data_IF_215153587218
#
_entry.id   IF_215153587218
#
_cell.length_a   1.000
_cell.length_b   1.000
_cell.length_c   1.000
_cell.angle_alpha   90.00
_cell.angle_beta   90.00
_cell.angle_gamma   90.00
#
_symmetry.space_group_name_H-M   'P 1'
#
loop_
_entity.id
_entity.type
_entity.pdbx_description
1 polymer ?
#
# COMPACT_ATOMS: atom_id res chain seq x y z
N UNK A 1 18.67 26.93 29.53
CA UNK A 1 18.39 25.70 29.25
C UNK A 1 19.12 25.13 28.08
N UNK A 2 19.84 24.07 28.01
CA UNK A 2 20.29 23.71 26.64
C UNK A 2 19.87 23.31 25.80
N UNK A 3 19.57 23.64 24.81
CA UNK A 3 18.66 22.94 23.08
C UNK A 3 18.68 21.75 22.61
N UNK A 4 18.04 20.98 22.57
CA UNK A 4 17.98 19.54 22.13
C UNK A 4 18.79 19.11 20.86
N UNK A 5 19.91 18.84 20.58
CA UNK A 5 20.46 18.87 19.41
C UNK A 5 19.98 17.69 18.63
N UNK A 6 18.89 16.78 19.10
CA UNK A 6 18.65 15.51 18.86
C UNK A 6 17.46 15.33 19.41
N UNK A 7 16.41 14.76 18.45
CA UNK A 7 14.55 14.24 18.55
C UNK A 7 14.84 13.45 19.72
N UNK A 8 15.38 11.92 19.51
CA UNK A 8 15.66 11.23 20.27
C UNK A 8 16.87 10.57 20.24
N UNK A 9 17.79 9.92 21.11
CA UNK A 9 18.66 9.23 21.30
C UNK A 9 19.52 8.47 20.58
N UNK A 10 18.39 7.65 20.11
CA UNK A 10 18.74 6.44 18.89
C UNK A 10 17.77 6.38 18.00
N UNK A 11 17.87 5.72 16.77
CA UNK A 11 16.88 5.95 15.65
C UNK A 11 16.55 4.30 15.61
N UNK A 12 16.14 4.05 15.23
CA UNK A 12 15.35 2.26 15.53
C UNK A 12 16.44 1.52 13.86
N UNK A 13 16.71 0.43 13.91
CA UNK A 13 17.02 -0.01 12.79
C UNK A 13 15.50 -0.69 11.95
N UNK A 14 15.61 -0.81 10.58
CA UNK A 14 14.11 -1.60 10.12
C UNK A 14 13.93 -2.62 10.89
N UNK A 15 14.72 -3.94 11.14
CA UNK A 15 13.97 -4.66 12.01
C UNK A 15 13.61 -4.48 12.97
N UNK A 16 13.87 -3.24 14.01
CA UNK A 16 13.06 -3.06 15.44
C UNK A 16 11.74 -2.25 14.79
N UNK A 17 11.70 -1.81 13.62
CA UNK A 17 10.72 -1.12 13.05
C UNK A 17 9.41 -2.55 13.07
N UNK A 18 10.16 -3.14 12.39
CA UNK A 18 8.83 -4.62 11.87
C UNK A 18 8.53 -5.33 12.65
N UNK A 19 9.21 -5.28 13.69
CA UNK A 19 8.64 -6.26 15.02
C UNK A 19 7.94 -5.66 15.76
N UNK A 20 7.51 -4.23 15.89
CA UNK A 20 6.51 -3.56 16.54
C UNK A 20 5.32 -3.43 15.98
N UNK A 21 4.57 -3.69 17.35
CA UNK A 21 3.17 -3.59 16.80
C UNK A 21 2.61 -2.06 17.68
N UNK A 22 1.46 -1.41 17.01
CA UNK A 22 0.64 -0.24 17.35
C UNK A 22 -0.64 -0.22 17.61
N UNK A 23 -1.49 -0.41 18.17
CA UNK A 23 -3.04 -0.15 18.32
C UNK A 23 -3.22 1.33 18.33
N UNK A 24 -4.47 1.72 17.54
CA UNK A 24 -5.09 2.96 18.35
C UNK A 24 -4.97 3.69 19.56
N UNK A 25 -4.82 3.64 20.42
CA UNK A 25 -4.89 4.14 21.20
C UNK A 25 -2.93 4.44 21.42
N UNK A 26 -2.43 3.88 20.86
CA UNK A 26 -0.42 4.20 20.86
C UNK A 26 -0.70 5.82 20.17
N UNK A 27 -1.20 5.26 19.15
CA UNK A 27 -1.35 6.25 18.08
C UNK A 27 -2.09 7.69 18.88
N UNK A 28 -2.87 7.72 19.51
CA UNK A 28 -3.58 8.95 20.20
C UNK A 28 -3.22 9.13 21.54
N UNK A 29 -2.17 8.12 22.17
CA UNK A 29 -1.57 8.61 23.20
C UNK A 29 -0.25 9.57 22.40
N UNK A 30 0.29 9.44 21.75
CA UNK A 30 1.23 10.30 21.15
C UNK A 30 0.31 11.64 20.43
N UNK A 31 -0.89 12.13 20.51
CA UNK A 31 -1.81 13.12 20.19
C UNK A 31 -0.98 14.19 21.28
N UNK A 32 -0.53 13.56 22.50
CA UNK A 32 0.11 14.74 23.47
C UNK A 32 1.74 14.81 23.72
N UNK A 33 2.27 16.00 23.56
CA UNK A 33 3.24 16.29 23.59
C UNK A 33 4.16 16.61 22.25
N UNK A 34 5.43 16.05 22.48
CA UNK A 34 6.63 16.11 21.44
C UNK A 34 6.11 14.45 20.91
N UNK A 35 5.55 13.50 21.51
CA UNK A 35 5.61 12.29 21.53
C UNK A 35 5.43 11.88 19.78
N UNK A 36 4.30 12.53 19.19
CA UNK A 36 4.03 11.82 17.77
C UNK A 36 6.04 12.59 16.94
N UNK A 37 5.86 13.57 17.12
CA UNK A 37 7.83 14.18 16.57
C UNK A 37 9.17 13.05 17.17
N UNK A 38 8.69 12.84 17.88
CA UNK A 38 9.97 11.84 19.15
C UNK A 38 9.61 10.03 17.57
N UNK A 39 8.48 10.02 18.26
CA UNK A 39 7.97 8.71 17.24
C UNK A 39 9.06 8.63 15.33
N UNK A 40 8.67 9.76 14.72
CA UNK A 40 8.41 9.91 13.34
C UNK A 40 10.09 9.89 13.73
N UNK A 41 11.17 10.84 14.83
CA UNK A 41 12.30 10.90 14.68
C UNK A 41 13.06 9.28 14.54
N UNK A 42 11.98 8.34 15.80
CA UNK A 42 12.84 7.32 15.82
C UNK A 42 12.71 5.46 15.03
N UNK A 43 11.86 6.44 14.11
CA UNK A 43 11.65 5.50 13.19
C UNK A 43 12.05 6.28 11.78
N UNK A 44 12.88 7.17 11.37
CA UNK A 44 13.73 8.10 10.68
C UNK A 44 12.46 7.95 9.56
N UNK A 45 10.88 8.91 9.66
CA UNK A 45 10.73 9.27 8.73
C UNK A 45 10.75 10.98 8.82
N UNK A 46 11.43 11.61 9.72
CA UNK A 46 11.98 12.88 9.74
C UNK A 46 13.55 12.89 10.63
N UNK A 47 14.18 13.91 9.92
CA UNK A 47 15.33 13.95 10.66
C UNK A 47 15.33 13.96 12.27
N UNK A 48 16.12 13.15 12.54
CA UNK A 48 16.60 13.49 13.66
C UNK A 48 17.87 14.49 14.51
N UNK A 49 18.27 14.70 13.69
CA UNK A 49 18.85 15.97 13.59
C UNK A 49 19.23 16.69 12.56
N UNK A 50 19.35 18.12 12.45
CA UNK A 50 19.44 19.25 11.44
C UNK A 50 21.06 19.73 11.67
N UNK A 51 21.92 20.38 10.48
CA UNK A 51 22.99 20.94 10.46
C UNK A 51 22.76 22.32 9.69
N UNK A 52 23.58 23.70 10.22
CA UNK A 52 23.66 24.68 9.69
C UNK A 52 24.66 25.54 9.68
N UNK A 53 25.51 26.23 8.73
CA UNK A 53 26.72 26.58 9.10
C UNK A 53 27.86 25.76 9.26
N UNK A 54 28.00 24.73 8.88
CA UNK A 54 29.14 23.59 9.87
C UNK A 54 28.73 23.22 11.21
N UNK A 55 27.34 23.53 11.96
CA UNK A 55 27.40 23.58 13.29
C UNK A 55 25.49 22.92 13.29
N UNK A 56 25.49 21.86 14.29
CA UNK A 56 24.17 21.20 14.66
C UNK A 56 23.32 22.14 15.23
N UNK A 57 21.73 22.31 14.38
CA UNK A 57 20.99 23.20 14.72
C UNK A 57 20.31 22.65 16.32
N UNK A 58 19.71 23.25 17.27
CA UNK A 58 18.87 22.84 18.16
C UNK A 58 17.64 23.04 17.93
N UNK A 59 16.96 22.03 18.37
CA UNK A 59 15.17 21.84 18.29
C UNK A 59 14.54 23.18 19.40
N UNK A 60 13.86 24.21 18.50
CA UNK A 60 13.33 25.35 19.18
C UNK A 60 11.62 25.15 19.16
N UNK A 61 10.88 25.52 20.47
CA UNK A 61 9.75 25.59 20.52
C UNK A 61 9.35 26.67 19.59
N UNK A 62 8.15 26.56 18.76
CA UNK A 62 7.47 27.70 18.00
C UNK A 62 6.29 27.78 17.42
N UNK A 63 5.33 28.26 18.51
CA UNK A 63 4.11 27.97 18.32
C UNK A 63 3.24 28.64 17.69
N UNK A 64 3.68 29.22 16.25
CA UNK A 64 3.59 29.81 15.53
C UNK A 64 2.91 28.64 13.87
N UNK A 65 3.91 27.53 14.54
CA UNK A 65 4.03 26.23 13.57
C UNK A 65 3.60 25.50 13.67
N UNK A 66 3.10 24.28 12.89
CA UNK A 66 1.21 23.29 13.20
C UNK A 66 1.86 22.29 14.42
N UNK A 67 3.65 21.82 14.36
CA UNK A 67 3.97 20.87 15.03
C UNK A 67 4.63 21.55 16.31
N UNK A 68 4.16 23.23 16.20
CA UNK A 68 5.21 23.47 17.69
C UNK A 68 6.89 23.55 17.96
N UNK A 69 7.48 22.97 16.79
CA UNK A 69 8.94 22.41 16.61
C UNK A 69 9.75 22.82 14.88
N UNK A 70 10.94 23.42 15.58
CA UNK A 70 11.89 24.06 14.46
C UNK A 70 12.95 23.64 14.57
N UNK A 71 14.11 23.47 13.60
CA UNK A 71 14.87 23.17 14.03
C UNK A 71 15.80 25.02 13.99
N UNK A 72 16.78 25.62 14.99
CA UNK A 72 17.03 26.71 14.69
C UNK A 72 18.50 26.54 14.78
N UNK A 73 19.64 27.54 14.12
CA UNK A 73 20.87 27.58 13.85
C UNK A 73 20.95 28.66 15.09
N UNK A 74 22.29 28.35 15.48
CA UNK A 74 22.82 29.06 16.30
C UNK A 74 23.85 30.48 16.22
N UNK A 75 24.48 30.12 14.59
CA UNK A 75 24.87 30.77 14.28
C UNK A 75 24.21 32.78 13.38
N UNK A 76 23.52 31.78 12.18
CA UNK A 76 23.19 32.62 11.33
C UNK A 76 21.37 32.91 11.91
N UNK A 77 20.94 32.04 12.94
CA UNK A 77 19.48 32.47 13.39
C UNK A 77 18.55 31.81 12.69
N UNK A 78 18.99 31.12 11.79
CA UNK A 78 17.36 31.00 10.68
C UNK A 78 17.13 29.50 11.08
N UNK A 79 15.73 29.47 10.64
CA UNK A 79 15.11 28.50 11.12
C UNK A 79 15.06 27.00 10.12
N UNK A 80 14.55 26.21 10.06
CA UNK A 80 14.52 25.08 9.43
C UNK A 80 13.30 23.62 9.84
N UNK A 81 12.28 23.24 8.72
CA UNK A 81 11.22 22.44 9.38
C UNK A 81 11.62 21.17 9.50
N UNK A 82 10.86 20.83 10.57
CA UNK A 82 11.18 19.29 10.99
C UNK A 82 10.95 18.52 9.68
N UNK A 83 10.13 18.87 9.38
CA UNK A 83 9.98 18.26 7.82
C UNK A 83 11.03 18.34 6.67
N UNK A 84 11.54 19.08 6.40
CA UNK A 84 12.36 19.26 5.57
C UNK A 84 13.26 18.31 4.50
N UNK A 85 12.88 17.81 3.76
CA UNK A 85 13.56 16.55 2.49
C UNK A 85 12.81 15.45 2.97
N UNK A 86 11.50 15.37 3.63
CA UNK A 86 10.99 14.28 4.20
C UNK A 86 9.75 13.60 3.31
N UNK A 87 9.22 12.33 3.50
CA UNK A 87 8.06 12.51 3.00
C UNK A 87 6.62 13.25 3.49
N UNK A 88 6.72 14.11 4.90
CA UNK A 88 6.35 15.04 5.07
C UNK A 88 5.96 16.51 4.68
N UNK A 89 7.56 16.79 3.52
CA UNK A 89 7.63 18.04 3.51
C UNK A 89 6.23 19.08 2.59
N UNK A 90 6.06 20.03 2.96
CA UNK A 90 5.23 21.07 2.01
C UNK A 90 4.26 20.65 2.85
N UNK A 91 3.75 19.69 3.27
CA UNK A 91 2.22 19.34 3.72
C UNK A 91 1.85 20.53 5.14
N UNK A 92 0.83 20.99 5.00
CA UNK A 92 -0.09 22.02 5.90
C UNK A 92 -0.76 21.49 6.81
N UNK A 93 -1.40 20.11 6.87
CA UNK A 93 -1.54 19.16 8.09
C UNK A 93 -0.48 18.99 9.45
N UNK A 94 -1.13 19.29 10.31
CA UNK A 94 0.26 18.62 11.43
C UNK A 94 0.49 16.98 11.63
N UNK A 95 1.40 17.19 11.77
CA UNK A 95 2.32 15.64 12.14
C UNK A 95 1.43 14.41 12.58
N UNK A 96 1.07 15.16 13.52
CA UNK A 96 -0.54 14.34 14.68
C UNK A 96 -1.51 13.62 13.26
N UNK A 97 -1.98 14.31 12.76
CA UNK A 97 -3.36 13.82 11.99
C UNK A 97 -3.18 13.12 11.07
N UNK A 98 -1.52 13.33 10.23
CA UNK A 98 -1.13 12.66 9.37
C UNK A 98 -0.63 11.34 9.89
N UNK A 99 0.10 11.21 11.21
CA UNK A 99 -0.06 9.69 11.47
C UNK A 99 -0.91 9.25 11.42
N UNK A 100 -1.85 9.81 12.20
CA UNK A 100 -3.26 8.98 12.37
C UNK A 100 -4.28 8.49 11.28
N UNK A 101 -3.83 9.31 9.94
CA UNK A 101 -4.20 9.11 8.83
C UNK A 101 -3.27 8.00 8.39
N UNK A 102 -2.32 7.93 8.67
CA UNK A 102 -1.58 6.53 8.22
C UNK A 102 -2.07 5.64 8.89
N UNK A 103 -2.17 5.29 10.12
CA UNK A 103 -3.66 4.77 10.81
C UNK A 103 -4.24 3.97 10.41
N UNK A 104 -5.31 4.76 9.88
CA UNK A 104 -6.97 4.41 9.89
C UNK A 104 -6.44 3.77 7.95
N UNK A 105 -5.77 4.59 7.22
CA UNK A 105 -5.59 3.87 6.15
C UNK A 105 -5.28 2.30 5.93
N UNK A 106 -4.14 2.41 6.94
CA UNK A 106 -2.98 1.59 6.83
C UNK A 106 -3.82 -0.56 7.63
N UNK A 107 -4.50 0.39 8.95
CA UNK A 107 -5.71 -0.77 9.83
C UNK A 107 -7.06 -1.35 9.58
N UNK A 108 -7.89 -0.08 9.64
CA UNK A 108 -9.18 0.43 9.88
C UNK A 108 -9.85 0.35 8.72
N UNK A 109 -9.22 0.43 7.35
CA UNK A 109 -10.08 0.68 6.18
C UNK A 109 -11.93 1.39 6.29
N UNK A 110 -11.86 1.87 7.05
CA UNK A 110 -13.10 2.86 7.56
C UNK A 110 -13.76 3.86 6.02
N UNK A 111 -15.29 4.28 6.49
CA UNK A 111 -15.62 4.93 5.39
C UNK A 111 -14.62 5.99 5.60
N UNK A 112 -14.72 6.98 4.90
CA UNK A 112 -14.14 8.28 4.38
C UNK A 112 -14.54 9.17 5.44
N UNK A 113 -15.89 8.97 5.39
CA UNK A 113 -17.00 10.03 6.61
C UNK A 113 -16.67 9.52 7.95
N UNK A 114 -15.96 8.97 8.63
CA UNK A 114 -15.57 8.25 9.80
C UNK A 114 -13.93 9.21 10.06
N UNK A 115 -13.46 8.67 9.45
CA UNK A 115 -11.76 9.42 9.13
C UNK A 115 -12.20 11.06 9.03
N UNK A 116 -12.91 11.61 8.33
CA UNK A 116 -13.27 13.50 8.86
C UNK A 116 -13.64 13.34 10.53
N UNK A 117 -14.26 12.84 10.70
CA UNK A 117 -14.57 12.94 12.13
C UNK A 117 -13.72 12.55 13.36
N UNK A 118 -13.11 11.42 13.06
CA UNK A 118 -11.92 11.13 14.10
C UNK A 118 -10.58 12.19 13.83
N UNK A 119 -10.12 12.53 12.51
CA UNK A 119 -8.83 13.77 12.09
C UNK A 119 -9.46 15.00 11.92
N UNK A 120 -10.52 15.10 12.03
CA UNK A 120 -11.23 16.60 11.91
C UNK A 120 -10.66 17.06 10.74
N UNK A 121 -10.15 16.61 9.32
CA UNK A 121 -9.64 17.35 8.27
C UNK A 121 -10.89 16.80 7.23
N UNK A 122 -10.77 17.70 6.40
CA UNK A 122 -11.52 18.02 5.10
C UNK A 122 -10.96 16.63 4.14
N UNK A 123 -12.50 15.93 3.32
CA UNK A 123 -12.58 15.14 2.65
C UNK A 123 -11.47 15.22 0.93
N UNK A 124 -11.11 16.21 0.88
CA UNK A 124 -10.05 16.54 -0.15
C UNK A 124 -9.03 16.23 0.80
N UNK A 125 -7.83 16.36 1.48
CA UNK A 125 -7.47 16.00 1.66
C UNK A 125 -6.76 14.79 2.36
N UNK A 126 -8.29 14.46 2.89
CA UNK A 126 -8.03 13.33 3.06
C UNK A 126 -7.72 11.68 1.76
N UNK A 127 -8.54 12.31 0.71
CA UNK A 127 -8.20 11.61 -0.32
C UNK A 127 -6.76 11.62 -1.40
N UNK A 128 -6.30 12.76 -1.08
CA UNK A 128 -5.00 13.61 -1.42
C UNK A 128 -3.48 12.36 -0.57
N UNK A 129 -3.94 12.72 0.50
CA UNK A 129 -2.89 11.60 1.45
C UNK A 129 -3.26 10.17 0.84
N UNK A 130 -4.50 9.56 0.62
CA UNK A 130 -4.39 8.27 0.37
C UNK A 130 -4.49 7.82 -1.24
N UNK A 131 -4.15 9.01 -1.84
CA UNK A 131 -3.23 8.96 -3.09
C UNK A 131 -2.19 8.43 -2.66
N UNK A 132 -1.19 9.85 -2.15
CA UNK A 132 -0.13 9.56 -2.34
C UNK A 132 0.27 8.49 -1.25
N UNK A 133 -0.11 7.89 -0.17
CA UNK A 133 -0.10 6.49 0.53
C UNK A 133 -0.30 5.41 -0.86
N UNK A 134 -1.33 5.23 -2.06
CA UNK A 134 -0.85 4.42 -2.82
C UNK A 134 -0.16 4.45 -3.65
N UNK A 135 0.73 5.78 -3.62
CA UNK A 135 1.90 6.07 -4.73
C UNK A 135 3.37 5.02 -3.86
N UNK A 136 2.98 5.32 -2.86
CA UNK A 136 4.33 4.73 -1.73
C UNK A 136 4.14 2.69 -1.97
N UNK A 137 2.78 2.38 -2.07
CA UNK A 137 2.77 0.61 -2.55
C UNK A 137 3.59 0.85 -3.81
N UNK A 138 2.88 1.45 -4.93
CA UNK A 138 2.99 1.20 -6.31
C UNK A 138 4.55 1.52 -6.26
N UNK A 139 5.13 2.25 -6.13
CA UNK A 139 7.17 2.16 -5.60
C UNK A 139 7.69 0.99 -5.15
N UNK A 140 6.83 0.38 -4.18
CA UNK A 140 7.36 -1.11 -3.74
C UNK A 140 7.23 -1.54 -4.12
N UNK A 141 5.56 -2.21 -5.34
CA UNK A 141 5.53 -2.88 -6.08
C UNK A 141 6.31 -2.91 -7.35
N UNK A 142 6.50 -1.78 -7.30
CA UNK A 142 7.59 -1.57 -8.71
C UNK A 142 8.81 -2.50 -8.45
N UNK A 143 9.75 -2.08 -7.54
CA UNK A 143 10.71 -2.74 -7.32
C UNK A 143 10.57 -4.14 -6.69
N UNK A 144 9.63 -4.45 -6.26
CA UNK A 144 9.56 -5.70 -5.76
C UNK A 144 8.47 -6.33 -6.53
N UNK A 145 8.93 -6.95 -7.71
CA UNK A 145 8.41 -7.95 -8.47
C UNK A 145 8.02 -9.23 -8.05
N UNK A 146 6.19 -9.56 -7.37
CA UNK A 146 6.19 -10.90 -6.75
C UNK A 146 6.53 -12.02 -7.77
N UNK A 147 7.30 -12.67 -6.99
CA UNK A 147 7.25 -14.19 -7.76
C UNK A 147 6.00 -15.20 -6.75
N UNK A 148 5.59 -16.04 -7.50
CA UNK A 148 4.08 -16.44 -7.03
C UNK A 148 4.50 -18.48 -7.44
N UNK A 149 4.15 -19.05 -6.36
CA UNK A 149 4.43 -20.51 -7.01
C UNK A 149 5.68 -21.19 -6.23
N UNK A 150 5.73 -22.10 -7.40
CA UNK A 150 7.45 -22.78 -6.45
C UNK A 150 6.83 -24.66 -6.54
N UNK A 151 7.66 -25.43 -6.33
CA UNK A 151 7.29 -26.53 -6.37
C UNK A 151 6.16 -26.89 -5.48
N UNK A 152 5.04 -27.92 -5.68
CA UNK A 152 4.25 -28.21 -4.84
C UNK A 152 3.04 -26.83 -4.74
N UNK A 153 3.12 -25.78 -5.38
CA UNK A 153 2.61 -24.52 -4.55
C UNK A 153 1.45 -24.52 -6.03
N UNK A 154 0.10 -23.96 -5.44
CA UNK A 154 -0.92 -23.82 -6.14
C UNK A 154 -1.07 -22.31 -6.60
N UNK A 155 -0.80 -22.10 -8.07
CA UNK A 155 -1.74 -20.40 -7.89
C UNK A 155 -2.68 -20.75 -8.94
N UNK A 156 -3.92 -19.73 -8.79
CA UNK A 156 -5.37 -19.56 -9.67
C UNK A 156 -5.01 -18.64 -10.20
N UNK A 157 -5.49 -18.49 -11.98
CA UNK A 157 -5.19 -17.46 -12.65
C UNK A 157 -6.56 -17.02 -12.87
N UNK A 158 -7.02 -16.13 -13.07
CA UNK A 158 -7.90 -15.21 -13.76
C UNK A 158 -8.15 -14.16 -14.41
N UNK A 159 -9.10 -13.94 -15.45
CA UNK A 159 -8.92 -12.34 -15.62
C UNK A 159 -10.20 -11.45 -15.23
N UNK A 160 -9.91 -10.33 -15.05
CA UNK A 160 -11.68 -9.91 -14.62
C UNK A 160 -12.01 -7.81 -15.58
N UNK A 161 -12.77 -7.74 -15.68
CA UNK A 161 -12.81 -6.35 -16.25
C UNK A 161 -13.66 -5.98 -15.63
N UNK A 162 -12.81 -4.56 -15.34
CA UNK A 162 -13.39 -3.18 -14.03
C UNK A 162 -13.91 -2.21 -15.16
N UNK A 163 -14.62 -1.23 -14.12
CA UNK A 163 -14.84 -0.08 -14.85
C UNK A 163 -15.96 -0.13 -16.25
N UNK A 164 -16.51 -1.17 -15.96
CA UNK A 164 -17.70 -1.10 -17.48
C UNK A 164 -19.07 -1.39 -17.26
N UNK A 165 -19.73 -1.06 -17.94
CA UNK A 165 -21.27 -1.55 -17.56
C UNK A 165 -21.59 -3.00 -17.72
N UNK A 166 -22.29 -3.29 -16.60
CA UNK A 166 -23.21 -4.62 -16.59
C UNK A 166 -24.34 -4.71 -17.07
N UNK A 167 -24.85 -5.51 -17.74
CA UNK A 167 -26.31 -6.00 -18.07
C UNK A 167 -26.97 -4.91 -18.91
N UNK A 168 -25.72 -4.05 -19.45
CA UNK A 168 -26.38 -2.81 -20.30
C UNK A 168 -27.28 -1.35 -19.17
N UNK A 169 -26.73 -1.78 -18.49
CA UNK A 169 -27.24 -0.33 -17.23
C UNK A 169 -25.85 0.19 -17.59
N UNK A 170 -26.17 1.99 -17.05
CA UNK A 170 -25.39 2.86 -16.99
C UNK A 170 -24.55 3.51 -18.05
N UNK A 171 -23.25 4.04 -17.98
CA UNK A 171 -22.88 4.67 -19.25
C UNK A 171 -21.74 3.85 -19.65
N UNK A 172 -21.90 3.77 -21.31
CA UNK A 172 -20.95 3.11 -21.61
C UNK A 172 -19.23 3.36 -21.20
N UNK A 173 -18.52 2.71 -20.91
CA UNK A 173 -16.90 2.85 -20.27
C UNK A 173 -16.70 1.82 -21.08
N UNK A 174 -15.15 1.73 -22.09
CA UNK A 174 -14.38 0.61 -22.27
C UNK A 174 -14.41 -0.42 -21.08
N UNK A 175 -13.87 0.06 -19.80
CA UNK A 175 -13.05 -0.39 -19.36
C UNK A 175 -11.46 -1.29 -19.48
N UNK A 176 -11.04 -1.81 -17.92
CA UNK A 176 -9.98 -2.26 -17.73
C UNK A 176 -9.87 -4.01 -17.66
N UNK A 177 -9.31 -4.35 -18.55
CA UNK A 177 -8.99 -6.10 -18.44
C UNK A 177 -7.61 -5.80 -17.14
N UNK A 178 -7.83 -7.10 -16.36
CA UNK A 178 -6.90 -7.36 -15.24
C UNK A 178 -6.73 -8.60 -15.29
N UNK A 179 -5.28 -8.94 -15.59
CA UNK A 179 -5.14 -10.40 -15.37
C UNK A 179 -4.75 -10.33 -13.71
N UNK A 180 -5.40 -11.38 -13.11
CA UNK A 180 -5.04 -11.68 -11.93
C UNK A 180 -4.74 -13.35 -11.08
N UNK A 181 -3.29 -12.85 -10.13
CA UNK A 181 -2.76 -14.33 -10.24
C UNK A 181 -2.77 -14.63 -8.95
N UNK A 182 -3.00 -15.46 -7.90
CA UNK A 182 -3.00 -15.72 -6.50
C UNK A 182 -2.96 -17.04 -6.08
N UNK A 183 -1.68 -17.01 -5.42
CA UNK A 183 -1.31 -18.55 -4.37
C UNK A 183 -2.20 -18.31 -3.43
N UNK A 184 -2.42 -20.37 -3.77
CA UNK A 184 -3.59 -20.92 -2.32
C UNK A 184 -3.11 -20.27 -1.16
N UNK A 185 -1.71 -20.84 -0.87
CA UNK A 185 -1.13 -21.05 0.31
C UNK A 185 -0.91 -20.01 1.27
N UNK A 186 -0.50 -18.85 0.57
CA UNK A 186 0.33 -17.42 1.19
C UNK A 186 -0.81 -16.40 0.85
N UNK A 187 -1.80 -16.16 0.21
CA UNK A 187 -2.83 -15.77 -0.68
C UNK A 187 -2.27 -14.15 -1.55
N UNK A 188 -0.77 -14.43 -1.58
CA UNK A 188 -0.17 -13.43 -2.10
C UNK A 188 -0.47 -13.55 -3.81
N UNK A 189 -0.74 -12.48 -4.35
CA UNK A 189 -1.27 -12.02 -5.36
C UNK A 189 -0.54 -10.99 -6.06
N UNK A 190 -0.62 -11.20 -7.67
CA UNK A 190 -0.45 -10.31 -8.58
C UNK A 190 -1.48 -9.85 -9.38
N UNK A 191 -1.78 -8.44 -9.87
CA UNK A 191 -2.51 -8.21 -10.26
C UNK A 191 -2.39 -7.14 -11.70
N UNK A 192 -2.46 -7.13 -12.94
CA UNK A 192 -1.68 -6.60 -13.95
C UNK A 192 -2.71 -6.09 -14.84
N UNK A 193 -3.18 -4.62 -15.00
CA UNK A 193 -3.75 -4.15 -16.44
C UNK A 193 -3.51 -4.19 -17.29
N UNK A 194 -4.07 -5.16 -18.67
CA UNK A 194 -3.39 -5.65 -19.87
C UNK A 194 -4.43 -5.11 -20.80
N UNK A 195 -4.20 -5.11 -21.96
CA UNK A 195 -4.74 -4.16 -23.37
C UNK A 195 -6.34 -5.52 -23.87
N UNK A 196 -5.36 -6.60 -23.40
CA UNK A 196 -6.50 -7.82 -24.20
C UNK A 196 -6.38 -8.78 -23.65
N UNK A 197 -6.98 -9.89 -23.78
CA UNK A 197 -6.87 -11.01 -23.27
C UNK A 197 -6.15 -12.15 -23.97
N UNK A 198 -5.33 -11.75 -25.13
CA UNK A 198 -4.68 -12.69 -26.03
C UNK A 198 -3.40 -13.72 -25.36
N UNK A 199 -3.22 -14.50 -26.00
CA UNK A 199 -1.78 -15.63 -25.08
C UNK A 199 -1.30 -14.81 -25.12
N UNK A 200 -0.97 -14.24 -26.29
CA UNK A 200 0.41 -13.36 -26.54
C UNK A 200 0.82 -12.12 -25.63
N UNK A 201 -0.60 -11.67 -24.86
CA UNK A 201 -0.45 -10.71 -23.73
C UNK A 201 -0.15 -11.51 -22.79
N UNK A 202 -0.80 -12.69 -21.79
CA UNK A 202 -1.22 -13.01 -20.92
C UNK A 202 -0.04 -13.96 -20.69
N UNK A 203 0.57 -14.79 -21.83
CA UNK A 203 1.56 -15.58 -21.35
C UNK A 203 2.87 -14.77 -20.84
N UNK A 204 3.67 -14.23 -21.37
CA UNK A 204 4.69 -13.75 -21.10
C UNK A 204 4.82 -13.08 -19.32
N UNK A 205 3.50 -12.23 -18.93
CA UNK A 205 3.20 -12.13 -17.57
C UNK A 205 3.12 -12.65 -16.87
N UNK A 206 2.36 -14.09 -17.23
CA UNK A 206 2.54 -15.28 -16.38
C UNK A 206 3.58 -15.79 -15.94
N UNK A 207 4.37 -15.92 -17.17
CA UNK A 207 6.07 -16.54 -16.72
C UNK A 207 6.51 -15.62 -16.16
N UNK A 208 6.97 -14.53 -16.32
CA UNK A 208 7.58 -13.14 -15.46
C UNK A 208 6.63 -13.48 -14.18
N UNK A 209 6.33 -14.06 -13.42
CA UNK A 209 5.49 -13.87 -11.73
C UNK A 209 4.81 -15.01 -11.73
N UNK A 210 5.21 -16.44 -12.05
CA UNK A 210 4.73 -17.56 -11.79
C UNK A 210 5.95 -18.59 -11.95
N UNK A 211 6.45 -18.62 -11.13
CA UNK A 211 7.82 -19.97 -11.03
C UNK A 211 7.73 -21.28 -11.55
N UNK A 212 8.60 -21.81 -12.67
CA UNK A 212 8.19 -23.30 -12.57
C UNK A 212 8.55 -24.38 -11.83
N UNK A 213 7.56 -25.32 -12.16
CA UNK A 213 7.13 -26.26 -11.38
C UNK A 213 6.02 -26.10 -10.55
N UNK A 214 5.38 -25.05 -10.42
CA UNK A 214 4.04 -24.69 -9.92
C UNK A 214 2.57 -25.52 -10.53
N UNK A 215 1.39 -25.42 -9.76
CA UNK A 215 0.37 -26.09 -10.02
C UNK A 215 -0.45 -24.90 -10.79
N UNK A 216 -0.79 -24.72 -12.05
CA UNK A 216 -1.67 -23.73 -12.03
C UNK A 216 -2.99 -24.43 -12.25
N UNK A 217 -3.61 -23.59 -12.17
CA UNK A 217 -5.27 -23.63 -12.23
C UNK A 217 -6.02 -22.12 -13.06
N UNK A 218 -6.72 -22.79 -13.94
CA UNK A 218 -7.87 -21.41 -14.77
C UNK A 218 -8.59 -21.80 -15.00
N UNK A 219 -10.03 -21.31 -15.43
CA UNK A 219 -10.80 -21.60 -16.24
C UNK A 219 -10.58 -22.32 -17.59
N UNK A 220 -11.60 -22.99 -18.40
CA UNK A 220 -10.95 -23.75 -19.48
C UNK A 220 -10.75 -22.82 -20.59
N UNK A 221 -9.98 -21.32 -20.41
CA UNK A 221 -9.95 -20.42 -21.73
C UNK A 221 -8.79 -20.70 -22.49
N UNK A 222 -8.94 -20.94 -23.80
CA UNK A 222 -8.05 -21.15 -24.59
C UNK A 222 -6.55 -20.64 -24.86
N UNK A 223 -6.26 -19.74 -24.51
CA UNK A 223 -5.39 -18.59 -24.02
C UNK A 223 -4.35 -19.70 -23.19
N UNK A 224 -4.97 -20.21 -22.31
CA UNK A 224 -3.82 -20.80 -21.12
C UNK A 224 -3.26 -22.48 -21.89
N UNK A 225 -3.84 -22.95 -22.72
CA UNK A 225 -3.55 -24.32 -23.49
C UNK A 225 -2.15 -24.78 -23.36
N UNK A 226 -0.99 -23.37 -23.51
CA UNK A 226 0.01 -24.08 -23.67
C UNK A 226 1.25 -23.83 -22.21
N UNK A 227 0.41 -23.48 -21.00
CA UNK A 227 1.10 -23.43 -19.94
C UNK A 227 1.27 -24.95 -19.06
N UNK A 228 2.51 -24.53 -18.79
CA UNK A 228 2.98 -25.88 -18.33
C UNK A 228 2.51 -26.52 -16.96
N UNK A 229 1.79 -27.27 -16.65
CA UNK A 229 1.55 -28.28 -15.07
C UNK A 229 -0.03 -27.54 -14.43
N UNK A 230 -0.67 -27.42 -16.27
CA UNK A 230 -1.59 -26.39 -15.94
C UNK A 230 -3.22 -27.69 -15.84
N UNK A 231 -3.86 -27.11 -15.31
CA UNK A 231 -5.60 -28.04 -14.84
C UNK A 231 -6.47 -26.62 -15.04
N UNK A 232 -7.20 -27.49 -15.84
CA UNK A 232 -8.84 -26.49 -16.02
C UNK A 232 -10.10 -26.97 -15.53
N UNK A 233 -10.73 -26.12 -14.69
CA UNK A 233 -12.25 -25.90 -14.43
C UNK A 233 -12.93 -25.39 -15.40
N UNK A 234 -14.13 -26.56 -15.69
CA UNK A 234 -15.21 -26.13 -16.73
C UNK A 234 -16.66 -25.32 -15.95
N UNK A 235 -16.21 -24.20 -16.02
CA UNK A 235 -17.67 -23.61 -15.19
C UNK A 235 -19.31 -23.72 -16.03
N UNK A 236 -18.68 -23.99 -16.95
CA UNK A 236 -20.27 -24.72 -17.85
C UNK A 236 -20.87 -25.83 -17.02
N UNK A 237 -19.80 -27.05 -16.45
CA UNK A 237 -20.27 -27.93 -16.37
C UNK A 237 -20.37 -28.34 -14.79
N UNK A 238 -18.99 -27.67 -13.87
CA UNK A 238 -19.14 -27.92 -12.39
C UNK A 238 -17.71 -26.57 -12.25
N UNK A 239 -18.04 -26.09 -10.89
CA UNK A 239 -17.50 -25.25 -10.33
C UNK A 239 -16.01 -26.16 -9.48
N UNK A 240 -16.33 -27.18 -9.56
CA UNK A 240 -14.81 -27.86 -8.60
C UNK A 240 -14.76 -29.33 -9.87
N UNK A 241 -13.59 -29.43 -10.37
CA UNK A 241 -13.46 -30.40 -10.81
C UNK A 241 -14.06 -32.11 -10.35
N UNK A 242 -15.00 -32.93 -11.24
CA UNK A 242 -15.64 -33.68 -10.52
C UNK A 242 -15.17 -34.98 -10.09
N UNK A 243 -13.34 -35.11 -10.87
CA UNK A 243 -12.65 -36.24 -10.07
C UNK A 243 -11.92 -35.88 -8.76
N UNK A 244 -11.47 -34.70 -8.82
CA UNK A 244 -10.69 -33.86 -8.09
C UNK A 244 -11.16 -32.61 -7.24
N UNK A 245 -11.77 -33.07 -6.67
CA UNK A 245 -12.01 -31.76 -5.78
C UNK A 245 -10.75 -30.49 -5.42
N UNK A 246 -9.30 -30.96 -5.63
CA UNK A 246 -8.05 -29.60 -5.35
C UNK A 246 -8.73 -28.66 -6.68
N UNK A 247 -8.83 -29.20 -7.92
CA UNK A 247 -9.18 -28.50 -8.51
C UNK A 247 -10.34 -27.56 -9.17
N UNK A 248 -10.07 -26.35 -8.87
CA UNK A 248 -11.02 -25.06 -8.87
C UNK A 248 -10.42 -23.49 -8.74
N UNK A 249 -11.26 -22.48 -9.03
CA UNK A 249 -10.94 -21.08 -8.91
C UNK A 249 -11.47 -20.54 -8.37
N UNK A 250 -12.22 -21.30 -7.17
CA UNK A 250 -12.36 -20.39 -5.77
C UNK A 250 -12.18 -19.31 -4.85
N UNK A 251 -10.58 -19.46 -4.87
CA UNK A 251 -9.56 -18.60 -4.35
C UNK A 251 -9.68 -17.01 -5.13
N UNK A 252 -9.26 -17.06 -6.79
CA UNK A 252 -9.19 -16.27 -7.70
C UNK A 252 -10.75 -15.44 -7.37
N UNK A 253 -11.60 -16.47 -7.49
CA UNK A 253 -12.97 -15.91 -7.62
C UNK A 253 -13.06 -14.92 -6.27
N UNK A 254 -13.01 -15.28 -5.26
CA UNK A 254 -12.65 -14.43 -4.04
C UNK A 254 -12.01 -13.61 -3.97
N UNK A 255 -10.72 -13.48 -4.70
CA UNK A 255 -10.03 -12.31 -5.00
C UNK A 255 -10.59 -11.15 -5.08
N UNK A 256 -11.17 -11.61 -6.81
CA UNK A 256 -11.45 -10.76 -6.81
C UNK A 256 -13.09 -10.04 -6.73
N UNK A 257 -13.61 -10.75 -5.79
CA UNK A 257 -14.99 -10.03 -4.92
C UNK A 257 -14.43 -9.35 -3.95
N UNK A 258 -13.07 -9.11 -3.12
CA UNK A 258 -12.77 -8.42 -2.73
C UNK A 258 -12.42 -6.98 -3.47
N UNK A 259 -11.32 -7.17 -4.35
CA UNK A 259 -11.00 -6.01 -5.32
C UNK A 259 -11.75 -5.10 -5.68
N UNK A 260 -13.26 -5.67 -6.56
CA UNK A 260 -14.01 -5.23 -6.48
C UNK A 260 -14.80 -4.62 -5.19
N UNK A 261 -15.04 -4.98 -4.63
CA UNK A 261 -15.62 -4.61 -3.24
C UNK A 261 -15.31 -3.50 -2.96
N UNK A 262 -13.90 -3.36 -2.62
CA UNK A 262 -13.51 -2.16 -2.31
C UNK A 262 -13.43 -0.92 -3.82
N UNK A 263 -13.67 -1.43 -4.79
CA UNK A 263 -13.75 -0.24 -6.07
C UNK A 263 -15.07 0.27 -5.70
N UNK A 264 -16.03 -0.58 -5.49
CA UNK A 264 -17.41 -0.14 -5.17
C UNK A 264 -17.87 1.00 -4.28
N UNK A 265 -16.89 0.31 -3.29
CA UNK A 265 -17.41 1.15 -2.05
C UNK A 265 -16.48 2.62 -1.91
N UNK A 266 -15.90 2.99 -2.70
CA UNK A 266 -15.13 4.32 -3.67
C UNK A 266 -15.83 4.98 -4.62
N UNK A 267 -17.21 4.38 -4.96
CA UNK A 267 -17.54 4.91 -6.24
C UNK A 267 -16.48 4.80 -7.64
N UNK A 268 -15.87 4.09 -7.32
CA UNK A 268 -14.56 4.04 -8.29
C UNK A 268 -13.56 5.27 -8.48
N UNK A 269 -12.55 5.02 -9.47
CA UNK A 269 -11.34 6.03 -9.33
C UNK A 269 -11.48 6.38 -10.83
N UNK A 270 -10.52 7.68 -11.14
CA UNK A 270 -10.09 7.76 -12.49
C UNK A 270 -9.18 6.74 -13.33
N UNK A 271 -9.33 6.63 -14.95
CA UNK A 271 -8.42 6.03 -14.90
C UNK A 271 -6.94 5.53 -14.79
N UNK A 272 -6.15 7.22 -14.06
CA UNK A 272 -4.55 7.59 -13.78
C UNK A 272 -4.61 6.80 -12.80
N UNK A 273 -5.32 6.79 -11.77
CA UNK A 273 -4.99 6.45 -10.23
C UNK A 273 -5.44 4.52 -10.72
N UNK A 274 -6.26 4.00 -11.52
CA UNK A 274 -6.58 2.72 -11.84
C UNK A 274 -5.15 1.62 -10.64
N UNK A 275 -4.09 1.77 -11.44
CA UNK A 275 -3.17 0.89 -11.41
C UNK A 275 -2.60 1.14 -9.93
N UNK A 276 -2.45 2.35 -9.15
CA UNK A 276 -2.84 2.43 -8.15
C UNK A 276 -3.25 1.87 -6.88
N UNK A 277 -4.18 1.51 -7.77
CA UNK A 277 -5.55 0.82 -6.40
C UNK A 277 -4.83 -0.66 -6.46
N UNK A 278 -4.67 -1.34 -7.68
CA UNK A 278 -4.39 -2.70 -7.66
C UNK A 278 -3.04 -2.90 -7.08
N UNK A 279 -2.24 -1.81 -7.19
CA UNK A 279 -0.77 -1.81 -6.22
C UNK A 279 -1.20 -2.16 -4.75
N UNK A 280 -2.19 -1.11 -4.32
CA UNK A 280 -2.16 -1.10 -3.11
C UNK A 280 -2.65 -2.68 -2.49
N UNK A 281 -4.00 -2.91 -3.64
CA UNK A 281 -4.75 -4.60 -2.60
C UNK A 281 -3.40 -5.44 -2.74
N UNK A 282 -2.73 -5.32 -3.88
CA UNK A 282 -1.66 -6.54 -4.15
C UNK A 282 -0.47 -6.40 -2.61
N UNK A 283 0.19 -5.35 -2.16
CA UNK A 283 0.56 -4.50 -1.34
C UNK A 283 -0.06 -5.10 0.13
N UNK A 284 -1.27 -4.70 -0.03
CA UNK A 284 -1.65 -5.39 1.33
C UNK A 284 -1.34 -6.84 1.80
N UNK A 285 -1.82 -7.47 0.90
CA UNK A 285 -2.21 -8.68 0.97
C UNK A 285 -0.53 -9.00 1.12
N UNK A 286 0.69 -8.77 0.36
CA UNK A 286 1.71 -9.28 0.81
C UNK A 286 2.06 -8.87 2.37
N UNK A 287 1.80 -7.61 3.28
CA UNK A 287 2.05 -6.98 4.27
C UNK A 287 1.05 -7.39 5.05
N UNK A 288 -0.16 -8.43 4.97
CA UNK A 288 -1.07 -8.44 6.13
C UNK A 288 -0.99 -8.68 7.04
N UNK A 289 0.12 -9.21 8.00
CA UNK A 289 0.59 -9.19 9.05
C UNK A 289 0.54 -7.78 9.70
N UNK A 290 1.35 -7.05 9.34
CA UNK A 290 1.97 -5.89 10.09
C UNK A 290 1.56 -4.40 8.97
N UNK A 291 0.13 -4.06 8.48
CA UNK A 291 0.24 -3.33 7.60
C UNK A 291 0.75 -2.08 7.83
N UNK A 292 0.61 -1.65 9.37
CA UNK A 292 1.22 0.01 9.45
C UNK A 292 2.66 0.49 9.65
N UNK A 293 3.54 -1.22 10.27
CA UNK A 293 5.00 -0.79 10.21
C UNK A 293 5.50 -1.28 8.81
N UNK A 294 4.86 -1.46 8.22
CA UNK A 294 5.05 -1.93 6.46
C UNK A 294 5.31 -0.89 6.05
N UNK A 295 4.17 -0.23 6.07
CA UNK A 295 3.71 1.16 5.28
C UNK A 295 5.22 1.95 5.83
N UNK A 296 5.12 2.05 7.04
CA UNK A 296 6.35 3.23 7.78
C UNK A 296 7.92 2.54 6.90
N UNK A 297 8.13 1.66 7.20
CA UNK A 297 9.29 0.85 6.70
C UNK A 297 9.32 1.20 4.87
N UNK A 298 8.30 0.95 4.12
CA UNK A 298 8.37 1.86 2.58
C UNK A 298 8.52 3.37 2.62
N UNK A 299 7.74 3.87 3.28
CA UNK A 299 8.13 5.51 3.70
C UNK A 299 9.54 5.56 4.08
N UNK A 300 10.31 5.14 4.83
CA UNK A 300 11.61 5.10 4.98
C UNK A 300 12.32 4.91 3.76
N UNK A 301 12.39 3.86 2.97
CA UNK A 301 12.94 3.17 1.93
C UNK A 301 12.67 4.63 1.02
N UNK A 302 11.89 4.81 0.59
CA UNK A 302 11.58 5.95 -0.87
C UNK A 302 11.65 7.42 -0.27
N UNK A 303 11.67 7.65 1.10
CA UNK A 303 11.76 9.02 1.59
C UNK A 303 13.01 8.95 2.79
N UNK A 304 13.70 8.74 2.61
CA UNK A 304 14.81 8.75 3.28
C UNK A 304 15.67 10.46 4.26
N UNK A 305 16.08 9.96 5.06
CA UNK A 305 16.24 11.51 5.78
C UNK A 305 17.22 11.46 6.89
#
# INVERSE_FOLDING_TARGET
MAGRYRIVDSVLSVDEITQRSHHLRDIYAMRYADSTIQFLASVGLIHNSSECCNERMYLASRNTVSDGKMWRCTVCKQYRSIRRDSFFAGSHLPLTCILELMYYWAIIDCKQKVVMGEVEIGSEAIVNWYNYFRDVCAMWCFDHPVQLGGEDVVVEIDESKFMHRKYHRGTYREGHWVLGMIERSSLRCVLVPVQDRSAATLLPIITRHVLPGTKIITDSWRAYNSLPNHMTVNHSVSFVDPNDASIHTNTVEGMWSHVKSNYRKMHGTSDNLFSTYLHEFCWRRYNSSNTFMSFIKCIRQYYPV
#
